data_IF_865313904432
#
_entry.id   IF_865313904432
#
_cell.length_a   1.000
_cell.length_b   1.000
_cell.length_c   1.000
_cell.angle_alpha   90.00
_cell.angle_beta   90.00
_cell.angle_gamma   90.00
#
_symmetry.space_group_name_H-M   'P 1'
#
loop_
_entity.id
_entity.type
_entity.pdbx_description
1 polymer ?
#
# COMPACT_ATOMS: atom_id res chain seq x y z
N UNK A 1 -9.99 0.85 13.78
CA UNK A 1 -9.95 0.11 13.77
C UNK A 1 -8.68 -0.44 13.24
N UNK A 2 -8.51 -0.40 11.95
CA UNK A 2 -7.10 -0.98 10.91
C UNK A 2 -5.63 -0.35 11.67
N UNK A 3 -6.32 0.78 11.91
CA UNK A 3 -4.49 1.85 12.27
C UNK A 3 -4.13 1.31 13.95
N UNK A 4 -5.14 0.20 14.66
CA UNK A 4 -4.33 0.27 15.99
C UNK A 4 -3.58 -1.47 15.42
N UNK A 5 -3.66 -2.04 14.29
CA UNK A 5 -2.96 -3.51 13.98
C UNK A 5 -2.07 -2.56 13.37
N UNK A 6 -1.77 -1.49 12.59
CA UNK A 6 -0.63 -1.49 12.42
C UNK A 6 0.02 -0.40 13.06
N UNK A 7 -0.12 0.45 14.29
CA UNK A 7 0.51 0.87 14.78
C UNK A 7 1.44 -0.12 15.28
N UNK A 8 1.84 -1.49 15.96
CA UNK A 8 3.12 -1.93 16.53
C UNK A 8 3.97 -1.70 15.87
N UNK A 9 3.72 -2.15 14.26
CA UNK A 9 4.94 -1.75 13.52
C UNK A 9 5.51 -0.45 13.34
N UNK A 10 5.52 0.75 13.78
CA UNK A 10 5.78 1.67 13.74
C UNK A 10 6.06 1.65 14.65
N UNK A 11 6.76 1.38 15.71
CA UNK A 11 7.42 1.48 16.83
C UNK A 11 9.17 0.59 16.89
N UNK A 12 8.75 -0.40 15.34
CA UNK A 12 9.51 -1.17 15.00
C UNK A 12 10.80 -0.26 14.15
N UNK A 13 9.85 1.18 13.32
CA UNK A 13 10.75 1.58 12.58
C UNK A 13 11.87 2.80 13.59
N UNK A 14 10.93 3.02 14.65
CA UNK A 14 11.89 3.80 16.01
C UNK A 14 12.69 2.94 16.93
N UNK A 15 12.61 1.73 16.27
CA UNK A 15 13.29 0.59 17.13
C UNK A 15 14.91 0.62 15.78
N UNK A 16 15.01 1.49 14.80
CA UNK A 16 16.34 1.40 13.72
C UNK A 16 15.94 0.05 12.79
N UNK A 17 14.33 -0.25 12.67
CA UNK A 17 14.34 -1.45 11.98
C UNK A 17 13.87 -0.37 10.30
N UNK A 18 13.99 -1.28 9.26
CA UNK A 18 12.93 -0.62 8.22
C UNK A 18 12.18 -1.36 8.31
N UNK A 19 10.72 -0.23 7.80
CA UNK A 19 9.26 -0.68 7.63
C UNK A 19 8.71 -0.55 6.33
N UNK A 20 8.56 -1.16 6.04
CA UNK A 20 7.48 -0.73 4.76
C UNK A 20 5.86 -1.32 5.21
N UNK A 21 4.89 -0.73 4.64
CA UNK A 21 3.62 -0.53 4.69
C UNK A 21 2.78 -0.91 3.23
N UNK A 22 2.26 -1.18 2.85
CA UNK A 22 1.73 -1.12 1.56
C UNK A 22 0.44 -1.48 1.63
N UNK A 23 -0.30 -0.64 0.88
CA UNK A 23 -1.86 -0.84 0.23
C UNK A 23 -1.72 -1.58 -1.39
N UNK A 24 -2.82 -2.95 -1.06
CA UNK A 24 -2.63 -3.57 -2.42
C UNK A 24 -3.90 -4.27 -2.90
N UNK A 25 -4.17 -4.53 -4.24
CA UNK A 25 -5.45 -4.68 -4.70
C UNK A 25 -6.27 -3.91 -5.76
N UNK A 26 -7.29 -4.31 -6.42
CA UNK A 26 -7.43 -3.88 -7.40
C UNK A 26 -8.13 -2.29 -7.63
N UNK A 27 -8.14 -1.58 -8.26
CA UNK A 27 -8.57 0.41 -8.54
C UNK A 27 -9.97 -0.30 -7.95
N UNK A 28 -10.36 1.28 -7.11
CA UNK A 28 -11.61 1.35 -6.35
C UNK A 28 -11.53 0.67 -5.15
N UNK A 29 -10.96 -0.46 -4.79
CA UNK A 29 -10.82 -1.15 -3.54
C UNK A 29 -10.51 -0.51 -2.27
N UNK A 30 -10.37 0.88 -2.37
CA UNK A 30 -10.00 1.35 -1.32
C UNK A 30 -8.65 1.47 -0.76
N UNK A 31 -7.60 1.57 -1.63
CA UNK A 31 -6.05 1.38 -1.14
C UNK A 31 -6.02 2.89 -0.84
N UNK A 32 -5.86 3.66 -1.57
CA UNK A 32 -5.73 5.56 -1.36
C UNK A 32 -6.68 5.78 -0.12
N UNK A 33 -8.18 5.29 0.22
CA UNK A 33 -8.73 5.60 1.59
C UNK A 33 -8.23 5.38 2.35
N UNK A 34 -7.69 4.01 2.63
CA UNK A 34 -6.92 3.24 3.62
C UNK A 34 -5.60 4.16 3.92
N UNK A 35 -4.88 4.68 2.86
CA UNK A 35 -3.86 5.30 3.17
C UNK A 35 -3.21 6.82 3.53
N UNK A 36 -4.03 7.35 2.76
CA UNK A 36 -4.26 9.10 2.56
C UNK A 36 -5.71 9.18 3.87
N UNK A 37 -6.83 8.54 3.52
CA UNK A 37 -8.34 8.70 3.92
C UNK A 37 -8.67 10.11 3.35
N UNK A 38 -9.76 10.79 4.33
CA UNK A 38 -10.17 11.87 4.29
C UNK A 38 -9.39 13.15 5.09
N UNK A 39 -10.50 14.24 5.06
CA UNK A 39 -9.92 15.06 5.87
C UNK A 39 -10.38 15.01 7.90
N UNK A 40 -11.77 14.42 7.32
CA UNK A 40 -12.51 13.89 8.52
C UNK A 40 -12.25 12.31 9.02
N UNK A 41 -12.10 11.57 7.69
CA UNK A 41 -11.37 10.26 8.25
C UNK A 41 -9.75 10.19 7.75
N UNK A 42 -9.08 10.27 8.23
CA UNK A 42 -7.53 10.58 8.08
C UNK A 42 -7.25 8.74 7.87
N UNK A 43 -6.37 8.81 7.13
CA UNK A 43 -5.76 7.19 6.81
C UNK A 43 -4.46 6.89 7.46
N UNK A 44 -3.75 5.94 7.08
CA UNK A 44 -2.78 5.01 7.87
C UNK A 44 -1.25 6.33 7.84
N UNK A 45 -1.24 7.08 6.45
CA UNK A 45 -0.07 7.87 6.61
C UNK A 45 -0.15 9.24 7.54
N UNK A 46 -1.53 10.12 7.94
CA UNK A 46 -1.51 11.08 8.17
C UNK A 46 -1.55 10.58 9.70
N UNK A 47 -2.40 9.72 10.68
CA UNK A 47 -2.40 8.87 11.25
C UNK A 47 -0.92 8.48 11.89
N UNK A 48 -0.09 7.74 11.47
CA UNK A 48 1.37 7.87 11.58
C UNK A 48 2.86 8.45 11.63
N UNK A 49 2.42 9.69 10.31
CA UNK A 49 3.16 10.90 11.06
C UNK A 49 2.53 11.56 12.65
N UNK A 50 1.75 11.17 13.03
CA UNK A 50 0.95 12.28 14.69
C UNK A 50 1.80 11.02 15.48
N UNK A 51 1.70 9.42 15.24
CA UNK A 51 1.86 9.06 16.41
C UNK A 51 3.14 8.66 16.70
N UNK A 52 4.10 8.61 15.25
CA UNK A 52 5.44 8.68 16.09
C UNK A 52 5.85 9.92 16.54
N UNK A 53 5.50 11.06 16.25
CA UNK A 53 5.90 12.15 17.12
C UNK A 53 5.71 12.37 18.73
N UNK A 54 4.15 11.40 18.91
CA UNK A 54 3.44 11.89 20.02
C UNK A 54 4.31 10.06 20.83
N UNK A 55 4.77 8.92 20.38
CA UNK A 55 5.53 8.46 20.80
C UNK A 55 7.17 8.69 21.60
N UNK A 56 7.61 9.70 20.10
CA UNK A 56 9.02 10.48 20.81
C UNK A 56 9.23 11.06 21.62
N UNK A 57 7.63 11.64 21.91
CA UNK A 57 7.55 12.80 23.41
C UNK A 57 7.09 12.36 24.30
N UNK A 58 7.25 10.95 23.97
CA UNK A 58 7.00 10.62 25.94
C UNK A 58 8.28 9.40 25.96
N UNK A 59 8.67 9.03 25.41
CA UNK A 59 10.09 8.20 24.86
C UNK A 59 11.08 9.59 24.85
N UNK A 60 12.26 9.27 26.59
CA UNK A 60 12.70 10.34 26.65
C UNK A 60 14.24 9.91 26.58
N UNK A 61 14.68 8.70 26.13
CA UNK A 61 15.96 7.78 26.46
C UNK A 61 16.51 7.90 25.02
N UNK A 62 15.75 8.41 24.09
CA UNK A 62 16.69 8.67 22.77
C UNK A 62 16.28 10.09 22.08
N UNK A 63 17.00 10.37 21.58
CA UNK A 63 17.06 11.50 20.58
C UNK A 63 16.54 11.44 18.87
N UNK A 64 15.62 11.67 18.43
CA UNK A 64 15.44 11.50 17.11
C UNK A 64 15.58 12.36 16.09
N UNK A 65 15.55 12.53 15.05
CA UNK A 65 15.02 13.55 14.23
C UNK A 65 14.58 13.20 13.00
N UNK A 66 13.52 13.39 12.32
CA UNK A 66 12.83 12.88 11.24
C UNK A 66 12.71 13.96 10.08
N UNK A 67 13.17 13.05 8.74
CA UNK A 67 12.82 13.64 7.33
C UNK A 67 11.94 12.66 6.24
N UNK A 68 11.40 13.33 5.51
CA UNK A 68 10.19 13.48 4.81
C UNK A 68 10.64 13.41 3.76
N UNK A 69 10.54 12.22 2.23
CA UNK A 69 10.55 12.56 0.98
C UNK A 69 8.79 11.82 0.77
N UNK A 70 8.33 12.20 -0.86
CA UNK A 70 7.24 12.05 -1.16
C UNK A 70 7.46 11.52 -2.60
N UNK A 71 6.84 10.62 -3.19
CA UNK A 71 7.29 9.99 -4.57
C UNK A 71 6.25 9.99 -5.49
N UNK A 72 5.94 10.11 -6.80
CA UNK A 72 4.77 9.55 -7.36
C UNK A 72 5.83 8.42 -8.89
N UNK A 73 4.72 7.04 -8.66
CA UNK A 73 5.44 6.73 -9.42
C UNK A 73 3.95 6.59 -10.83
N UNK A 74 4.62 6.96 -12.29
CA UNK A 74 3.92 6.96 -13.11
C UNK A 74 3.91 6.49 -14.16
N UNK A 75 3.52 5.24 -15.09
CA UNK A 75 4.22 4.71 -16.22
C UNK A 75 5.53 4.28 -16.10
N UNK A 76 6.20 4.21 -15.28
CA UNK A 76 7.63 3.47 -14.93
C UNK A 76 8.27 5.17 -14.44
N UNK A 77 8.19 6.23 -14.43
CA UNK A 77 8.84 7.82 -14.75
C UNK A 77 8.50 8.20 -13.44
N UNK A 78 9.54 8.59 -12.29
CA UNK A 78 9.41 8.44 -11.06
C UNK A 78 9.51 10.30 -10.71
N UNK A 79 8.58 10.64 -10.00
CA UNK A 79 8.02 11.95 -9.79
C UNK A 79 8.45 12.44 -8.58
N UNK A 80 9.38 13.46 -7.84
CA UNK A 80 9.25 14.15 -6.60
C UNK A 80 8.01 15.29 -6.10
N UNK A 81 7.27 14.29 -5.54
CA UNK A 81 6.20 15.25 -4.93
C UNK A 81 6.48 16.52 -3.43
N UNK A 82 7.91 16.72 -3.70
CA UNK A 82 8.50 17.74 -2.91
C UNK A 82 8.93 18.59 -2.93
N UNK A 83 9.46 18.65 -4.22
CA UNK A 83 10.48 19.45 -5.13
C UNK A 83 10.03 20.90 -5.49
N UNK A 84 10.77 21.41 -4.99
CA UNK A 84 10.08 23.11 -5.35
C UNK A 84 9.74 23.12 -7.71
N UNK A 85 8.91 23.97 -7.51
CA UNK A 85 8.47 23.82 -8.45
C UNK A 85 9.79 25.14 -9.14
N UNK A 86 10.42 24.86 -10.02
CA UNK A 86 11.14 25.94 -10.92
C UNK A 86 9.84 27.08 -10.67
N UNK A 87 10.02 28.58 -10.26
CA UNK A 87 9.45 29.39 -11.11
C UNK A 87 9.68 29.58 -12.36
N UNK A 88 8.78 29.53 -13.09
CA UNK A 88 8.33 29.86 -14.86
C UNK A 88 9.35 30.55 -14.63
N UNK A 89 10.63 30.79 -15.28
CA UNK A 89 11.02 31.70 -16.01
C UNK A 89 10.99 30.87 -17.72
N UNK A 90 9.76 31.61 -18.59
CA UNK A 90 10.16 31.58 -19.70
C UNK A 90 11.40 31.19 -20.40
N UNK A 91 10.74 30.11 -21.08
CA UNK A 91 12.31 29.39 -22.22
C UNK A 91 13.28 28.87 -21.48
N UNK A 92 13.50 27.85 -20.41
CA UNK A 92 14.25 26.93 -20.00
C UNK A 92 13.58 25.82 -20.09
N UNK A 93 13.90 25.02 -20.71
CA UNK A 93 13.25 23.44 -20.95
C UNK A 93 13.77 22.69 -19.07
N UNK A 94 12.46 22.35 -19.05
CA UNK A 94 11.70 21.93 -17.81
C UNK A 94 13.03 20.72 -17.43
N UNK A 95 14.34 20.85 -16.41
CA UNK A 95 15.30 20.49 -16.38
C UNK A 95 14.70 19.12 -15.59
N UNK A 96 14.59 18.13 -15.88
CA UNK A 96 13.74 16.85 -15.89
C UNK A 96 14.43 16.47 -14.53
N UNK A 97 13.64 16.56 -13.65
CA UNK A 97 14.62 15.85 -12.17
C UNK A 97 14.61 14.39 -12.67
N UNK A 98 16.01 13.92 -12.75
CA UNK A 98 16.15 12.28 -13.19
C UNK A 98 16.38 11.82 -12.14
N UNK A 99 15.30 11.57 -11.46
CA UNK A 99 15.38 10.56 -10.60
C UNK A 99 16.19 9.32 -10.36
N UNK A 100 17.11 8.80 -9.90
CA UNK A 100 17.84 7.34 -10.22
C UNK A 100 17.65 6.23 -8.93
N UNK A 101 17.25 5.20 -9.01
CA UNK A 101 17.42 4.59 -8.37
C UNK A 101 18.64 3.46 -8.22
N UNK A 102 19.34 3.89 -7.15
CA UNK A 102 20.78 3.63 -7.19
C UNK A 102 20.73 2.14 -5.44
N UNK A 103 20.97 0.93 -6.10
CA UNK A 103 21.21 0.42 -4.63
C UNK A 103 22.46 0.17 -4.10
N UNK A 104 22.82 0.55 -2.51
CA UNK A 104 24.35 0.48 -2.28
C UNK A 104 24.70 -1.27 -2.32
N UNK A 105 26.24 -0.88 -1.91
CA UNK A 105 26.51 -2.88 -1.72
C UNK A 105 26.17 -3.45 -0.53
N UNK A 106 25.30 -2.88 0.69
CA UNK A 106 24.79 -3.65 1.34
C UNK A 106 23.40 -3.60 0.94
N UNK A 107 22.66 -3.60 -0.27
CA UNK A 107 21.48 -3.81 -0.58
C UNK A 107 20.12 -3.18 -0.27
N UNK A 108 21.11 -1.67 0.57
CA UNK A 108 20.05 -0.41 0.44
C UNK A 108 19.71 0.57 -0.35
N UNK A 109 18.59 0.63 -0.95
CA UNK A 109 18.21 1.58 -1.63
C UNK A 109 17.90 3.07 -1.30
N UNK A 110 18.30 3.55 -2.27
CA UNK A 110 18.42 5.23 -2.39
C UNK A 110 17.95 5.93 -3.70
N UNK A 111 16.91 6.95 -3.62
CA UNK A 111 16.63 7.22 -5.20
C UNK A 111 17.29 8.85 -4.70
N UNK A 112 18.51 8.97 -5.82
CA UNK A 112 19.33 9.76 -6.36
C UNK A 112 18.08 11.12 -6.29
N UNK A 113 18.55 12.25 -6.03
CA UNK A 113 17.90 13.92 -6.56
C UNK A 113 16.10 13.85 -5.60
N UNK A 114 16.12 12.55 -5.09
CA UNK A 114 14.92 12.86 -4.14
C UNK A 114 14.88 13.32 -2.95
N UNK A 115 14.23 14.97 -3.05
CA UNK A 115 13.99 15.71 -2.25
C UNK A 115 13.75 15.43 -0.61
N UNK A 116 14.66 15.36 0.08
CA UNK A 116 14.55 14.98 1.74
C UNK A 116 14.47 16.19 2.29
N UNK A 117 13.07 16.53 3.02
CA UNK A 117 12.87 17.71 3.83
C UNK A 117 12.87 17.05 5.15
N UNK A 118 13.13 18.23 5.84
CA UNK A 118 13.33 18.06 7.50
C UNK A 118 12.25 18.38 8.09
N UNK A 119 11.35 17.75 9.16
CA UNK A 119 10.26 17.44 9.86
C UNK A 119 10.37 17.77 11.09
N UNK A 120 11.04 19.03 11.87
CA UNK A 120 11.06 18.58 13.47
C UNK A 120 9.99 18.41 13.62
N UNK A 121 8.80 18.47 13.71
CA UNK A 121 7.29 18.47 14.60
C UNK A 121 6.64 18.20 13.57
N UNK A 122 5.49 17.55 14.20
CA UNK A 122 4.08 17.33 13.33
C UNK A 122 3.59 18.39 12.71
N UNK A 123 3.46 19.33 13.20
CA UNK A 123 2.84 20.26 12.11
C UNK A 123 3.80 20.48 10.94
N UNK A 124 5.07 20.18 10.98
CA UNK A 124 5.84 20.51 9.74
C UNK A 124 5.41 19.47 8.67
N UNK A 125 5.64 18.58 9.27
CA UNK A 125 5.14 16.74 8.64
C UNK A 125 3.86 17.07 8.45
N UNK A 126 2.69 17.35 8.46
CA UNK A 126 1.72 17.46 8.20
C UNK A 126 1.44 18.61 7.05
N UNK A 127 2.27 19.38 7.10
CA UNK A 127 2.27 21.12 6.54
C UNK A 127 2.98 20.03 4.51
N UNK A 128 3.90 19.56 5.09
CA UNK A 128 5.06 18.67 3.92
C UNK A 128 3.98 17.92 3.53
N UNK A 129 3.23 17.14 4.20
CA UNK A 129 2.47 15.87 3.61
C UNK A 129 1.31 16.61 3.01
N UNK A 130 0.05 17.32 3.34
CA UNK A 130 -0.23 18.19 2.50
C UNK A 130 0.42 18.90 1.62
N UNK A 131 1.27 19.29 1.45
CA UNK A 131 1.87 20.17 0.08
C UNK A 131 2.02 18.49 -0.79
N UNK A 132 2.59 17.62 -0.79
CA UNK A 132 2.82 16.57 -1.39
C UNK A 132 1.68 15.88 -2.09
N UNK A 133 0.81 15.86 -1.17
CA UNK A 133 -0.57 15.20 -1.35
C UNK A 133 -1.51 16.29 -2.85
N UNK A 134 -1.14 17.84 -2.46
CA UNK A 134 -1.77 18.69 -3.57
C UNK A 134 -0.81 18.50 -4.69
N UNK A 135 0.32 18.26 -4.57
CA UNK A 135 1.23 18.58 -5.93
C UNK A 135 0.34 16.88 -6.91
N UNK A 136 0.59 15.79 -5.61
CA UNK A 136 -0.03 14.54 -6.62
C UNK A 136 -1.34 14.99 -7.31
N UNK A 137 -2.60 15.35 -6.53
CA UNK A 137 -3.53 15.96 -7.30
C UNK A 137 -3.79 16.61 -8.61
N UNK A 138 -2.57 17.23 -8.26
CA UNK A 138 -2.61 18.57 -9.48
C UNK A 138 -1.59 17.82 -10.92
N UNK A 139 -1.38 16.46 -10.90
CA UNK A 139 -1.06 15.59 -11.62
C UNK A 139 -1.51 15.68 -13.02
N UNK A 140 -0.57 15.40 -14.40
CA UNK A 140 -1.27 15.45 -15.65
C UNK A 140 -2.60 14.95 -16.34
N UNK A 141 -3.14 14.22 -15.33
CA UNK A 141 -4.05 12.90 -15.49
C UNK A 141 -5.45 13.52 -14.97
N UNK A 142 -6.64 13.34 -15.49
CA UNK A 142 -7.66 13.38 -14.78
C UNK A 142 -8.47 11.82 -13.86
N UNK A 143 -7.09 11.16 -13.99
CA UNK A 143 -7.30 9.55 -13.19
C UNK A 143 -6.36 9.56 -12.36
N UNK A 144 -6.70 9.99 -11.11
CA UNK A 144 -5.88 9.68 -9.83
C UNK A 144 -5.65 8.44 -9.50
N UNK A 145 -6.47 7.87 -10.10
CA UNK A 145 -6.38 6.58 -9.26
C UNK A 145 -5.32 5.25 -10.20
N UNK A 146 -4.70 5.62 -10.99
CA UNK A 146 -3.86 4.49 -11.74
C UNK A 146 -2.43 4.96 -11.09
N UNK A 147 -1.70 6.03 -10.36
CA UNK A 147 -0.36 5.99 -9.75
C UNK A 147 -0.12 5.44 -8.24
N UNK A 148 0.90 5.06 -8.52
CA UNK A 148 1.74 4.73 -6.87
C UNK A 148 1.88 5.65 -6.48
N UNK A 149 2.02 6.29 -5.20
CA UNK A 149 2.51 7.06 -4.21
C UNK A 149 3.42 6.47 -3.07
N UNK A 150 4.08 6.71 -2.75
CA UNK A 150 5.34 6.91 -1.80
C UNK A 150 5.60 7.89 -0.73
N UNK A 151 5.29 7.59 0.45
CA UNK A 151 6.06 8.30 1.13
C UNK A 151 7.08 7.69 2.33
N UNK A 152 8.13 8.46 2.23
CA UNK A 152 8.64 7.37 3.18
C UNK A 152 9.75 8.65 4.34
N UNK A 153 9.50 7.94 5.69
CA UNK A 153 10.21 8.30 6.49
C UNK A 153 11.51 8.13 7.09
N UNK A 154 12.66 8.60 7.09
CA UNK A 154 13.90 8.57 7.63
C UNK A 154 13.82 8.75 8.64
N UNK A 155 14.28 7.71 9.49
CA UNK A 155 14.28 8.46 11.33
C UNK A 155 15.71 7.70 11.71
N UNK A 156 16.37 8.93 12.46
CA UNK A 156 17.94 8.72 12.82
C UNK A 156 17.78 8.94 14.46
N UNK A 157 17.58 7.89 15.25
CA UNK A 157 17.85 7.48 16.53
C UNK A 157 19.26 8.14 17.13
N UNK A 158 19.59 8.49 18.33
CA UNK A 158 20.70 8.57 19.01
C UNK A 158 20.65 7.98 20.36
N UNK A 159 21.45 7.73 20.67
CA UNK A 159 21.12 7.37 22.47
C UNK A 159 22.18 8.55 23.19
N UNK A 160 22.07 8.21 24.51
CA UNK A 160 22.78 9.40 25.24
C UNK A 160 23.93 9.39 25.45
N UNK A 161 24.71 8.29 24.90
CA UNK A 161 26.58 7.79 24.83
C UNK A 161 26.15 8.81 23.08
N UNK A 162 27.39 10.00 23.83
CA UNK A 162 27.85 11.09 22.74
C UNK A 162 28.82 10.12 21.58
N UNK A 163 29.62 9.05 21.64
CA UNK A 163 30.15 8.09 20.64
C UNK A 163 28.97 7.39 20.06
N UNK A 164 28.30 7.25 20.59
CA UNK A 164 26.81 5.83 19.60
C UNK A 164 26.41 6.90 18.62
N UNK A 165 27.05 5.87 17.48
CA UNK A 165 26.37 6.35 15.69
C UNK A 165 25.39 6.33 15.68
N UNK A 166 24.53 7.53 14.98
CA UNK A 166 23.17 7.27 14.41
C UNK A 166 22.89 6.05 14.22
N UNK A 167 21.71 5.61 14.51
CA UNK A 167 20.80 4.37 14.07
C UNK A 167 19.37 5.04 12.96
N UNK A 168 19.77 4.53 11.93
CA UNK A 168 18.81 5.05 10.79
C UNK A 168 18.16 4.30 10.38
N UNK A 169 16.83 4.55 10.58
CA UNK A 169 15.92 3.38 9.87
C UNK A 169 15.00 3.95 8.65
N UNK A 170 14.44 3.58 7.71
CA UNK A 170 13.58 4.26 6.69
C UNK A 170 12.07 3.46 6.53
N UNK A 171 10.85 4.58 7.19
CA UNK A 171 9.44 3.90 7.48
C UNK A 171 8.77 4.42 5.77
N UNK A 172 8.77 3.31 5.37
CA UNK A 172 8.03 3.40 3.81
C UNK A 172 6.43 3.15 3.52
N UNK A 173 5.89 4.21 3.39
CA UNK A 173 4.01 4.05 3.26
C UNK A 173 3.73 4.00 1.69
N UNK A 174 3.02 2.91 1.65
CA UNK A 174 2.91 2.74 -0.06
C UNK A 174 1.81 2.43 -0.24
N UNK A 175 0.67 3.18 -1.32
CA UNK A 175 -0.36 3.31 -2.25
C UNK A 175 0.18 2.58 -3.11
N UNK A 176 -0.18 1.10 -3.46
CA UNK A 176 0.01 0.81 -5.09
C UNK A 176 -0.71 0.92 -5.77
N UNK A 177 -0.82 1.19 -7.05
CA UNK A 177 -1.40 1.22 -7.80
C UNK A 177 -2.01 -0.39 -8.19
N UNK A 178 -3.88 0.01 -9.06
CA UNK A 178 -4.55 -1.16 -9.38
C UNK A 178 -3.94 -2.09 -10.16
N UNK A 179 -3.91 -3.57 -9.22
CA UNK A 179 -3.81 -5.05 -9.24
C UNK A 179 -4.38 -5.40 -10.46
N UNK A 180 -5.00 -4.74 -11.21
CA UNK A 180 -6.44 -5.44 -11.99
C UNK A 180 -5.70 -6.17 -13.48
N UNK A 181 -6.41 -7.07 -13.65
CA UNK A 181 -5.51 -7.28 -15.47
C UNK A 181 -6.15 -6.54 -16.27
N UNK A 182 -5.52 -5.82 -17.40
CA UNK A 182 -5.66 -5.01 -18.42
C UNK A 182 -6.90 -5.87 -19.36
N UNK A 183 -6.80 -6.86 -19.32
CA UNK A 183 -8.09 -7.64 -20.09
C UNK A 183 -9.29 -7.53 -19.48
N UNK A 184 -9.62 -7.08 -18.18
CA UNK A 184 -10.73 -6.29 -17.96
C UNK A 184 -11.21 -5.13 -17.85
N UNK A 185 -10.02 -4.09 -18.18
CA UNK A 185 -10.48 -3.04 -18.58
C UNK A 185 -10.59 -2.05 -19.37
N UNK A 186 -10.52 -2.63 -20.50
CA UNK A 186 -11.09 -2.64 -21.78
C UNK A 186 -9.85 -1.10 -22.03
N UNK A 187 -9.21 -1.04 -21.78
CA UNK A 187 -8.16 0.36 -21.69
C UNK A 187 -7.91 0.51 -23.48
N UNK A 188 -7.97 1.48 -23.86
CA UNK A 188 -7.31 1.59 -25.26
C UNK A 188 -6.01 3.38 -25.00
N UNK A 189 -5.29 2.97 -25.95
CA UNK A 189 -3.87 4.05 -26.03
C UNK A 189 -3.41 4.17 -24.87
N UNK A 190 -3.07 5.46 -24.38
CA UNK A 190 -2.15 5.63 -22.92
C UNK A 190 -2.39 4.95 -21.74
N UNK A 191 -3.83 4.81 -21.64
CA UNK A 191 -4.73 3.93 -20.86
C UNK A 191 -4.00 2.65 -20.57
N UNK A 192 -3.56 2.03 -21.57
CA UNK A 192 -2.97 0.69 -21.64
C UNK A 192 -2.36 0.70 -21.48
N UNK A 193 -0.75 1.33 -21.92
CA UNK A 193 0.22 1.62 -21.55
C UNK A 193 0.60 2.10 -20.36
N UNK A 194 -0.14 2.32 -19.71
CA UNK A 194 -0.42 2.84 -18.04
C UNK A 194 -0.47 1.36 -17.54
N UNK A 195 -1.73 0.61 -17.69
CA UNK A 195 -2.09 -0.19 -16.90
C UNK A 195 -0.63 -1.48 -17.02
N UNK A 196 0.06 -1.63 -18.50
CA UNK A 196 1.05 -2.55 -18.66
C UNK A 196 1.95 -1.99 -17.57
N UNK A 197 2.56 -0.64 -17.70
CA UNK A 197 3.74 -0.29 -16.45
C UNK A 197 3.06 -0.47 -15.63
N UNK A 198 2.07 -0.42 -14.69
CA UNK A 198 1.64 -0.46 -13.34
C UNK A 198 1.95 -2.46 -13.19
N UNK A 199 0.97 -3.68 -13.92
CA UNK A 199 1.52 -4.21 -13.94
C UNK A 199 2.73 -5.06 -14.03
N UNK A 200 3.53 -4.62 -14.40
CA UNK A 200 4.78 -4.93 -14.55
C UNK A 200 5.73 -4.76 -13.40
N UNK A 201 5.75 -3.57 -12.74
CA UNK A 201 5.94 -3.39 -11.11
C UNK A 201 4.96 -4.44 -10.42
N UNK A 202 4.06 -4.66 -10.66
CA UNK A 202 3.68 -5.68 -9.47
C UNK A 202 3.95 -6.99 -9.67
N UNK A 203 4.32 -7.46 -11.21
CA UNK A 203 4.37 -8.57 -11.52
C UNK A 203 5.95 -8.82 -10.63
N UNK A 204 6.94 -7.57 -10.99
CA UNK A 204 8.35 -7.76 -10.30
C UNK A 204 8.20 -7.80 -8.72
N UNK A 205 7.41 -7.11 -8.32
CA UNK A 205 6.89 -7.49 -6.76
C UNK A 205 6.66 -8.70 -6.26
N UNK A 206 5.60 -9.21 -7.44
CA UNK A 206 5.40 -10.94 -7.11
C UNK A 206 7.02 -11.84 -7.30
N UNK A 207 7.75 -11.81 -8.10
CA UNK A 207 9.03 -12.26 -8.67
C UNK A 207 10.21 -11.78 -7.02
N UNK A 208 10.07 -11.04 -6.95
CA UNK A 208 10.94 -10.63 -5.17
C UNK A 208 10.12 -11.47 -4.46
N UNK A 209 9.43 -11.43 -3.66
CA UNK A 209 8.27 -12.55 -2.95
C UNK A 209 9.04 -14.06 -3.14
N UNK A 210 8.62 -13.99 -4.85
CA UNK A 210 8.84 -15.41 -4.98
C UNK A 210 10.34 -16.17 -5.00
N UNK A 211 11.51 -15.17 -5.31
CA UNK A 211 12.33 -15.26 -4.43
C UNK A 211 13.23 -15.55 -2.94
N UNK A 212 12.57 -14.81 -2.37
CA UNK A 212 12.79 -14.41 -1.16
C UNK A 212 12.35 -16.05 -0.17
N UNK A 213 11.17 -16.24 -0.49
CA UNK A 213 10.34 -17.32 0.02
C UNK A 213 10.96 -18.48 -0.65
N UNK A 214 11.88 -19.01 -1.56
CA UNK A 214 12.64 -19.97 -2.22
C UNK A 214 14.61 -19.58 -1.38
N UNK A 215 14.53 -18.60 -0.86
CA UNK A 215 15.68 -18.06 -0.18
C UNK A 215 16.77 -18.17 -1.57
N UNK A 216 16.50 -17.83 -2.42
CA UNK A 216 17.27 -17.67 -3.19
C UNK A 216 18.69 -16.98 -3.52
N UNK A 217 19.67 -17.41 -3.54
CA UNK A 217 21.02 -16.04 -3.66
C UNK A 217 20.74 -14.89 -3.69
N UNK A 218 20.49 -15.02 -5.11
CA UNK A 218 20.28 -13.09 -5.94
C UNK A 218 18.76 -13.12 -5.53
N UNK A 219 18.13 -11.86 -5.06
CA UNK A 219 16.71 -11.56 -5.53
C UNK A 219 16.45 -10.31 -6.07
N UNK A 220 15.57 -10.05 -7.23
CA UNK A 220 15.46 -9.24 -7.94
C UNK A 220 15.09 -7.67 -7.32
N UNK A 221 15.65 -7.56 -6.43
CA UNK A 221 14.82 -5.80 -6.05
C UNK A 221 14.88 -5.09 -6.87
N UNK A 222 15.64 -4.43 -7.65
CA UNK A 222 15.89 -3.32 -8.61
C UNK A 222 14.34 -3.01 -9.80
N UNK A 223 13.85 -4.39 -9.94
CA UNK A 223 12.22 -3.92 -10.73
C UNK A 223 11.20 -3.44 -9.81
N UNK A 224 11.28 -3.60 -8.48
CA UNK A 224 10.35 -3.55 -7.91
C UNK A 224 10.72 -1.85 -6.61
N UNK A 225 11.09 -0.43 -7.26
CA UNK A 225 11.18 0.71 -6.53
C UNK A 225 12.51 -0.02 -5.35
N UNK A 226 13.15 -1.22 -5.78
CA UNK A 226 14.25 -1.18 -4.52
C UNK A 226 13.72 -1.10 -3.50
N UNK A 227 12.34 -1.85 -3.07
CA UNK A 227 12.26 -2.23 -1.54
C UNK A 227 13.14 -3.43 -1.05
N UNK A 228 13.95 -3.26 0.45
CA UNK A 228 14.51 -4.27 0.21
C UNK A 228 13.62 -5.24 1.66
N UNK A 229 12.87 -6.30 0.85
CA UNK A 229 12.05 -7.79 1.50
C UNK A 229 12.96 -8.49 1.94
N UNK A 230 13.88 -8.05 3.12
CA UNK A 230 14.57 -8.97 3.61
C UNK A 230 15.30 -9.04 5.39
N UNK A 231 16.03 -9.81 5.41
CA UNK A 231 16.98 -9.82 6.70
C UNK A 231 16.68 -8.84 7.57
N UNK A 232 16.22 -8.38 8.51
CA UNK A 232 16.42 -6.82 9.13
C UNK A 232 15.39 -5.68 8.71
N UNK A 233 13.99 -5.76 7.67
CA UNK A 233 13.38 -5.46 7.70
C UNK A 233 11.75 -5.56 7.85
N UNK A 234 10.91 -4.83 8.04
CA UNK A 234 9.60 -5.66 8.49
C UNK A 234 9.00 -5.15 7.49
N UNK A 235 8.24 -5.91 7.02
CA UNK A 235 6.85 -5.63 5.93
C UNK A 235 5.35 -5.74 6.46
N UNK A 236 4.27 -4.82 6.01
CA UNK A 236 2.88 -5.03 6.88
C UNK A 236 2.15 -4.58 5.06
N UNK A 237 1.39 -5.72 4.80
CA UNK A 237 0.53 -5.54 3.36
C UNK A 237 -0.91 -5.42 4.12
N UNK A 238 -1.47 -4.58 3.26
CA UNK A 238 -2.74 -4.16 3.16
C UNK A 238 -3.29 -5.00 2.13
N UNK A 239 -4.12 -5.55 2.29
CA UNK A 239 -5.52 -6.26 1.13
C UNK A 239 -6.49 -5.76 0.99
N UNK A 240 -6.62 -5.37 -0.04
CA UNK A 240 -8.04 -4.58 -0.41
C UNK A 240 -8.99 -5.34 -1.25
N UNK A 241 -9.70 -6.06 -1.25
CA UNK A 241 -10.70 -6.84 -2.18
C UNK A 241 -11.81 -5.82 -2.24
N UNK A 242 -13.15 -6.22 -3.54
CA UNK A 242 -14.30 -6.27 -3.67
C UNK A 242 -15.15 -6.90 -3.41
N UNK A 243 -16.13 -6.78 -2.67
CA UNK A 243 -17.05 -7.44 -2.02
C UNK A 243 -18.19 -8.12 -3.50
N UNK A 244 -18.07 -7.47 -4.27
CA UNK A 244 -19.01 -7.05 -5.98
C UNK A 244 -18.46 -8.76 -6.23
N UNK A 245 -19.96 -9.37 -6.81
CA UNK A 245 -19.57 -11.07 -7.50
C UNK A 245 -18.79 -10.55 -8.92
N UNK A 246 -18.91 -9.37 -9.70
CA UNK A 246 -18.51 -8.81 -10.83
C UNK A 246 -16.66 -9.09 -10.86
N UNK A 247 -16.08 -9.06 -9.07
CA UNK A 247 -14.32 -8.69 -8.96
C UNK A 247 -14.40 -9.84 -8.32
N UNK A 248 -14.69 -11.33 -8.20
CA UNK A 248 -14.63 -12.36 -7.90
C UNK A 248 -13.03 -13.03 -8.00
N UNK A 249 -12.77 -12.52 -9.49
CA UNK A 249 -11.79 -12.99 -10.08
C UNK A 249 -10.47 -12.18 -9.54
N UNK A 250 -10.42 -11.41 -9.60
CA UNK A 250 -9.56 -9.98 -8.87
C UNK A 250 -8.83 -10.31 -7.48
N UNK A 251 -10.32 -10.73 -6.89
CA UNK A 251 -10.09 -10.66 -5.16
C UNK A 251 -9.48 -12.02 -5.09
N UNK A 252 -10.16 -13.09 -5.83
CA UNK A 252 -8.94 -14.30 -5.69
C UNK A 252 -7.40 -14.21 -6.12
N UNK A 253 -7.76 -13.25 -7.39
CA UNK A 253 -5.93 -13.10 -7.91
C UNK A 253 -4.93 -12.09 -6.66
N UNK A 254 -5.98 -11.46 -5.90
CA UNK A 254 -5.25 -10.51 -4.51
C UNK A 254 -5.03 -11.72 -3.68
N UNK A 255 -6.03 -12.28 -3.02
CA UNK A 255 -5.73 -13.22 -1.91
C UNK A 255 -4.16 -14.24 -2.11
N UNK A 256 -4.93 -14.49 -3.34
CA UNK A 256 -3.72 -15.87 -3.67
C UNK A 256 -2.02 -14.82 -3.84
N UNK A 257 -1.98 -13.58 -4.53
CA UNK A 257 -1.03 -13.23 -4.09
C UNK A 257 -0.84 -13.04 -2.81
N UNK A 258 -1.57 -12.50 -1.32
CA UNK A 258 -1.29 -11.88 0.64
C UNK A 258 -0.63 -13.70 0.18
N UNK A 259 -1.49 -14.88 -0.02
CA UNK A 259 -1.20 -16.22 0.63
C UNK A 259 0.55 -15.90 0.17
N UNK A 260 0.75 -16.00 -0.74
CA UNK A 260 2.37 -15.83 -1.24
C UNK A 260 3.32 -14.97 -0.34
N UNK A 261 2.84 -13.95 -0.51
CA UNK A 261 3.29 -12.72 0.57
C UNK A 261 3.80 -13.59 1.83
N UNK A 262 2.90 -13.78 2.61
CA UNK A 262 2.96 -14.48 3.63
C UNK A 262 3.90 -15.48 4.25
N UNK A 263 4.40 -16.07 3.14
CA UNK A 263 4.81 -17.26 3.36
C UNK A 263 6.38 -17.16 3.38
N UNK A 264 6.93 -15.93 3.26
CA UNK A 264 8.68 -15.58 2.83
C UNK A 264 9.43 -15.44 3.68
N UNK A 265 8.75 -15.31 5.02
CA UNK A 265 9.61 -15.63 6.46
C UNK A 265 9.03 -15.62 7.79
N UNK A 266 7.84 -16.72 7.43
CA UNK A 266 7.48 -17.79 8.61
C UNK A 266 9.13 -18.42 9.54
N UNK A 267 9.76 -17.94 9.68
CA UNK A 267 11.07 -18.65 9.96
C UNK A 267 10.69 -18.96 11.81
N UNK A 268 10.40 -17.91 12.23
CA UNK A 268 9.69 -17.82 13.52
C UNK A 268 8.25 -18.31 14.01
N UNK A 269 8.62 -19.32 14.58
CA UNK A 269 7.24 -20.43 15.32
C UNK A 269 6.30 -19.28 16.05
N UNK A 270 5.40 -19.41 15.51
CA UNK A 270 3.93 -18.45 16.09
C UNK A 270 4.03 -18.83 17.59
N UNK A 271 3.82 -18.20 18.64
CA UNK A 271 3.91 -18.39 19.84
C UNK A 271 2.35 -19.59 20.04
N UNK A 272 2.65 -20.96 20.67
CA UNK A 272 1.48 -22.12 20.69
C UNK A 272 0.09 -21.34 21.11
N UNK A 273 -0.39 -20.43 21.63
CA UNK A 273 -0.68 -19.35 22.11
C UNK A 273 -1.95 -19.02 20.90
N UNK A 274 -0.68 -17.97 20.40
CA UNK A 274 -1.03 -17.52 19.13
C UNK A 274 -2.06 -17.88 18.05
N UNK A 275 -1.01 -19.29 17.57
CA UNK A 275 -1.90 -20.02 16.72
C UNK A 275 -2.94 -20.81 17.19
N UNK A 276 -3.25 -21.17 18.28
CA UNK A 276 -4.27 -21.69 19.08
C UNK A 276 -5.57 -20.63 18.28
N UNK A 277 -5.20 -19.29 19.23
CA UNK A 277 -6.00 -18.36 19.47
C UNK A 277 -6.63 -18.16 17.54
N UNK A 278 -6.05 -17.52 16.55
CA UNK A 278 -5.84 -17.91 15.18
C UNK A 278 -6.78 -19.45 14.29
N UNK A 279 -6.56 -20.46 14.74
CA UNK A 279 -7.14 -21.64 14.77
C UNK A 279 -8.64 -21.62 14.94
N UNK A 280 -8.72 -20.91 16.26
CA UNK A 280 -9.93 -20.71 16.84
C UNK A 280 -11.00 -19.76 15.85
N UNK A 281 -10.29 -18.13 15.37
CA UNK A 281 -11.10 -18.02 14.64
C UNK A 281 -11.02 -18.10 13.41
N UNK A 282 -10.19 -18.95 12.48
CA UNK A 282 -10.84 -19.40 11.56
C UNK A 282 -11.77 -20.65 11.27
N UNK A 283 -12.19 -21.42 12.41
CA UNK A 283 -12.87 -22.20 12.55
C UNK A 283 -14.28 -21.05 12.86
N UNK A 284 -14.00 -20.27 13.55
CA UNK A 284 -15.65 -19.72 13.86
C UNK A 284 -16.02 -18.51 12.35
N UNK A 285 -14.79 -18.35 11.63
CA UNK A 285 -15.18 -17.21 10.65
C UNK A 285 -16.04 -19.05 9.53
N UNK A 286 -15.32 -19.60 9.37
CA UNK A 286 -15.55 -20.68 8.64
C UNK A 286 -17.17 -21.31 8.84
N UNK A 287 -17.53 -21.24 10.13
CA UNK A 287 -19.06 -21.49 10.28
C UNK A 287 -19.99 -20.15 9.70
N UNK A 288 -19.22 -19.07 10.31
CA UNK A 288 -20.14 -18.15 9.93
C UNK A 288 -19.89 -17.69 8.27
N UNK A 289 -18.96 -18.62 7.33
CA UNK A 289 -19.32 -18.54 6.39
C UNK A 289 -20.57 -19.44 5.53
N UNK A 290 -20.44 -20.50 6.14
CA UNK A 290 -21.28 -21.71 6.05
C UNK A 290 -23.08 -21.10 6.57
N UNK A 291 -23.25 -20.57 7.37
CA UNK A 291 -24.08 -19.68 7.95
C UNK A 291 -24.62 -18.79 6.75
N UNK A 292 -23.73 -17.99 5.91
CA UNK A 292 -24.41 -16.95 5.24
C UNK A 292 -24.66 -17.33 3.65
N UNK A 293 -23.73 -18.79 3.39
CA UNK A 293 -24.34 -19.14 2.44
C UNK A 293 -25.51 -19.98 2.33
N UNK A 294 -25.76 -20.30 3.58
CA UNK A 294 -26.89 -21.09 3.67
C UNK A 294 -28.14 -19.92 3.49
N UNK A 295 -27.96 -19.03 3.93
CA UNK A 295 -28.95 -17.57 3.98
C UNK A 295 -29.24 -16.98 2.24
N UNK A 296 -28.01 -16.73 1.72
CA UNK A 296 -28.15 -16.81 0.33
C UNK A 296 -28.49 -17.15 -0.63
N UNK A 297 -28.08 -18.87 -0.26
CA UNK A 297 -29.00 -19.63 -1.31
C UNK A 297 -30.77 -19.78 -0.98
N UNK A 298 -31.03 -19.29 0.19
CA UNK A 298 -32.33 -19.38 0.75
C UNK A 298 -32.90 -18.13 0.19
N UNK A 299 -32.22 -17.12 -0.21
CA UNK A 299 -32.86 -15.61 -0.66
C UNK A 299 -32.68 -16.06 -2.23
N UNK A 300 -31.82 -16.32 -2.72
CA UNK A 300 -31.68 -17.17 -4.24
C UNK A 300 -32.88 -17.71 -4.55
N UNK A 301 -33.13 -18.70 -3.93
CA UNK A 301 -34.78 -19.50 -4.37
C UNK A 301 -35.75 -18.81 -4.02
N UNK A 302 -36.54 -17.70 -3.08
CA UNK A 302 -37.22 -16.73 -2.59
C UNK A 302 -37.18 -15.69 -3.93
N UNK A 303 -36.12 -15.38 -4.64
CA UNK A 303 -36.06 -14.48 -5.50
C UNK A 303 -36.42 -15.33 -6.91
N UNK A 304 -36.04 -16.50 -7.16
CA UNK A 304 -36.47 -17.05 -8.53
C UNK A 304 -37.91 -17.38 -8.16
N UNK A 305 -38.67 -17.68 -7.19
CA UNK A 305 -39.91 -17.90 -7.13
C UNK A 305 -40.56 -16.86 -7.24
N UNK A 306 -40.04 -15.42 -6.85
CA UNK A 306 -40.93 -14.32 -7.24
C UNK A 306 -41.11 -14.03 -8.71
N UNK A 307 -39.49 -14.01 -9.27
CA UNK A 307 -39.68 -14.16 -10.34
C UNK A 307 -40.26 -14.68 -11.38
N UNK A 308 -40.86 -16.12 -11.33
CA UNK A 308 -41.12 -17.21 -11.54
C UNK A 308 -43.12 -16.34 -11.58
N UNK A 309 -43.02 -16.34 -10.53
CA UNK A 309 -44.79 -15.53 -10.07
C UNK A 309 -44.85 -14.33 -11.18
N UNK A 310 -44.21 -13.29 -11.24
CA UNK A 310 -44.24 -12.24 -11.92
C UNK A 310 -44.19 -12.62 -13.37
N UNK A 311 -43.38 -13.48 -14.10
CA UNK A 311 -43.61 -13.90 -14.97
C UNK A 311 -45.04 -14.22 -15.49
N UNK A 312 -45.48 -15.51 -14.43
CA UNK A 312 -46.95 -15.94 -14.89
C UNK A 312 -48.04 -14.74 -14.95
N UNK A 313 -48.03 -13.67 -14.21
CA UNK A 313 -48.75 -12.71 -14.40
C UNK A 313 -48.50 -11.64 -15.36
N UNK A 314 -47.93 -11.51 -15.59
CA UNK A 314 -47.54 -10.77 -17.00
C UNK A 314 -47.67 -11.65 -18.40
N UNK A 315 -47.71 -12.86 -18.55
CA UNK A 315 -48.35 -13.41 -19.40
C UNK A 315 -49.69 -13.38 -19.09
N UNK A 316 -50.66 -13.92 -18.08
CA UNK A 316 -52.21 -13.67 -18.20
C UNK A 316 -52.76 -12.48 -18.39
N UNK A 317 -51.90 -11.27 -17.95
CA UNK A 317 -51.83 -9.40 -18.46
C UNK A 317 -51.93 -9.82 -20.13
N UNK A 318 -50.78 -10.28 -20.57
CA UNK A 318 -51.15 -10.32 -22.32
C UNK A 318 -52.03 -11.04 -23.20
N UNK A 319 -52.63 -12.42 -22.85
CA UNK A 319 -53.47 -12.64 -23.45
C UNK A 319 -54.76 -12.31 -23.13
N UNK A 320 -55.29 -11.17 -22.43
CA UNK A 320 -56.14 -10.41 -21.84
C UNK A 320 -56.43 -9.07 -22.84
N UNK A 321 -55.65 -8.54 -23.71
CA UNK A 321 -55.73 -7.75 -24.99
C UNK A 321 -55.80 -8.55 -26.47
#
# INVERSE_FOLDING_TARGET
DVFVDVEPILRSALDGHNVSILAYGQTGTGKTFTMDGTTVQPGIVPRALKELFQQVSSDKSFSYTFSMSMLEVYMGNLRDLLASKPALRTNETVSRCNLNIQTDPKGSVEIEGLTQVEIPDFAKARWWYTKGRRARSTSWTNVNEASSSLTRIVISRRGDTPEAKPKISKLWMVDLGGSERLLKTGATGQTLDEGRAINLSLSALGDVIAALRRKKGHVPYRQVLGFKYGVGSKVLMLVHISPCQEDLEETICSLSFAKRAKAVDSSRGLPEDLKKLREKRISELEENMREVEEECQKLANQISKAEFLLSENRKLYSTAY
#
